data_IF_941998518747
#
_entry.id   IF_941998518747
#
_cell.length_a   1.000
_cell.length_b   1.000
_cell.length_c   1.000
_cell.angle_alpha   90.00
_cell.angle_beta   90.00
_cell.angle_gamma   90.00
#
_symmetry.space_group_name_H-M   'P 1'
#
loop_
_entity.id
_entity.type
_entity.pdbx_description
1 polymer ?
#
# COMPACT_ATOMS: atom_id res chain seq x y z
N UNK A 1 -3.27 6.66 -10.02
CA UNK A 1 -3.94 6.09 -9.39
C UNK A 1 -5.18 6.56 -9.48
N UNK A 2 -6.68 5.92 -10.52
CA UNK A 2 -7.89 6.57 -10.19
C UNK A 2 -8.53 6.20 -8.55
N UNK A 3 -8.30 6.85 -7.45
CA UNK A 3 -9.55 6.75 -6.37
C UNK A 3 -10.75 7.41 -6.54
N UNK A 4 -11.91 6.89 -6.24
CA UNK A 4 -13.29 7.44 -5.95
C UNK A 4 -13.74 7.05 -4.60
N UNK A 5 -14.26 8.44 -4.58
CA UNK A 5 -15.16 9.19 -2.90
C UNK A 5 -15.82 7.12 -3.06
N UNK A 6 -16.07 7.36 -2.16
CA UNK A 6 -17.43 5.52 -2.01
C UNK A 6 -18.31 6.39 -0.22
N UNK A 7 -17.86 7.08 0.53
CA UNK A 7 -18.56 7.30 1.32
C UNK A 7 -17.36 7.94 2.76
N UNK A 8 -18.41 8.27 3.58
CA UNK A 8 -18.37 9.00 4.77
C UNK A 8 -18.47 8.48 6.02
N UNK A 9 -17.18 7.56 6.89
CA UNK A 9 -18.24 7.65 8.54
C UNK A 9 -18.17 8.52 9.55
N UNK A 10 -19.25 8.14 10.27
CA UNK A 10 -19.12 8.63 11.16
C UNK A 10 -18.82 8.38 12.64
N UNK A 11 -18.99 9.30 13.65
CA UNK A 11 -18.74 8.53 15.08
C UNK A 11 -19.69 7.89 15.23
N UNK A 12 -19.06 6.86 15.67
CA UNK A 12 -20.45 5.27 16.27
C UNK A 12 -20.02 4.29 15.21
N UNK A 13 -19.52 4.40 13.81
CA UNK A 13 -19.06 3.63 13.26
C UNK A 13 -17.95 2.91 13.89
N UNK A 14 -17.54 1.65 13.69
CA UNK A 14 -16.58 0.58 14.66
C UNK A 14 -15.41 1.07 13.71
N UNK A 15 -15.40 1.27 12.92
CA UNK A 15 -14.10 0.79 12.11
C UNK A 15 -13.57 1.89 11.78
N UNK A 16 -14.15 2.76 11.80
CA UNK A 16 -14.08 4.38 12.03
C UNK A 16 -13.66 4.92 13.14
N UNK A 17 -14.63 4.51 14.58
CA UNK A 17 -13.72 4.76 15.88
C UNK A 17 -12.70 4.03 16.30
N UNK A 18 -12.49 2.69 15.76
CA UNK A 18 -10.99 2.14 15.87
C UNK A 18 -9.92 2.28 14.97
N UNK A 19 -9.68 3.16 14.39
CA UNK A 19 -9.00 4.22 13.27
C UNK A 19 -8.54 5.23 14.64
N UNK A 20 -9.81 5.94 14.93
CA UNK A 20 -9.40 7.24 15.59
C UNK A 20 -8.96 6.93 17.19
N UNK A 21 -9.80 5.60 18.13
CA UNK A 21 -9.12 5.92 19.24
C UNK A 21 -7.49 4.58 19.29
N UNK A 22 -7.24 3.77 18.29
CA UNK A 22 -6.69 2.32 18.75
C UNK A 22 -5.44 3.20 17.66
N UNK A 23 -5.46 3.29 16.38
CA UNK A 23 -4.45 3.87 15.27
C UNK A 23 -3.92 4.94 15.50
N UNK A 24 -4.63 6.15 15.12
CA UNK A 24 -4.15 7.40 15.49
C UNK A 24 -4.65 8.34 16.13
N UNK A 25 -5.28 7.93 17.24
CA UNK A 25 -5.89 8.72 17.99
C UNK A 25 -4.94 9.95 18.88
N UNK A 26 -3.92 9.52 18.97
CA UNK A 26 -2.24 10.68 19.55
C UNK A 26 -2.35 11.45 18.82
N UNK A 27 -2.39 11.37 17.18
CA UNK A 27 -2.22 12.63 16.07
C UNK A 27 -3.75 13.42 16.22
N UNK A 28 -4.78 12.94 16.50
CA UNK A 28 -6.51 13.80 16.14
C UNK A 28 -6.20 15.06 17.28
N UNK A 29 -6.66 16.08 16.39
CA UNK A 29 -7.06 17.33 17.60
C UNK A 29 -8.45 16.93 18.08
N UNK A 30 -9.65 16.39 17.00
CA UNK A 30 -10.87 16.35 17.23
C UNK A 30 -10.90 14.87 16.99
N UNK A 31 -10.90 14.48 18.33
CA UNK A 31 -11.50 12.53 18.24
C UNK A 31 -12.74 12.35 17.28
N UNK A 32 -13.87 13.76 17.21
CA UNK A 32 -15.33 13.42 16.78
C UNK A 32 -15.26 13.48 15.07
N UNK A 33 -14.08 13.76 14.49
CA UNK A 33 -14.22 13.94 12.96
C UNK A 33 -14.67 12.98 12.25
N UNK A 34 -15.77 13.29 10.72
CA UNK A 34 -15.99 12.27 9.88
C UNK A 34 -14.56 12.28 9.69
N UNK A 35 -14.86 10.73 8.47
CA UNK A 35 -13.83 10.43 7.79
C UNK A 35 -14.10 10.02 6.40
N UNK A 36 -13.79 10.72 5.26
CA UNK A 36 -14.02 10.06 3.68
C UNK A 36 -13.00 8.59 3.65
N UNK A 37 -13.86 8.38 3.03
CA UNK A 37 -13.54 6.93 2.05
C UNK A 37 -12.98 7.50 0.83
N UNK A 38 -11.97 6.55 -0.01
CA UNK A 38 -11.73 6.59 -1.21
C UNK A 38 -11.00 5.51 -1.60
N UNK A 39 -11.71 4.56 -2.08
CA UNK A 39 -11.41 3.30 -3.14
C UNK A 39 -10.79 3.25 -4.39
N UNK A 40 -9.57 2.16 -4.40
CA UNK A 40 -9.02 2.41 -5.23
C UNK A 40 -8.41 1.25 -5.96
N UNK A 41 -8.31 1.30 -7.50
CA UNK A 41 -8.20 -0.39 -7.62
C UNK A 41 -6.78 -1.10 -7.90
N UNK A 42 -7.35 -2.07 -7.24
CA UNK A 42 -6.08 -2.86 -6.48
C UNK A 42 -6.26 -4.03 -6.71
N UNK A 43 -5.56 -5.16 -6.04
CA UNK A 43 -5.77 -6.70 -6.08
C UNK A 43 -6.54 -7.21 -5.00
N UNK A 44 -6.76 -6.25 -4.37
CA UNK A 44 -7.44 -6.46 -2.96
C UNK A 44 -8.22 -5.01 -2.44
N UNK A 45 -9.41 -5.01 -1.92
CA UNK A 45 -9.75 -3.46 -1.22
C UNK A 45 -9.04 -2.42 -0.04
N UNK A 46 -8.61 -1.83 -1.29
CA UNK A 46 -7.68 -0.65 -0.69
C UNK A 46 -8.39 0.46 -0.69
N UNK A 47 -7.94 1.63 0.51
CA UNK A 47 -8.86 2.45 0.57
C UNK A 47 -8.09 3.58 1.24
N UNK A 48 -8.18 5.01 0.98
CA UNK A 48 -7.71 6.05 1.94
C UNK A 48 -8.54 6.79 2.56
N UNK A 49 -8.39 6.89 3.88
CA UNK A 49 -9.26 7.12 5.11
C UNK A 49 -8.60 8.79 5.27
N UNK A 50 -9.51 9.62 4.86
CA UNK A 50 -9.38 10.80 5.20
C UNK A 50 -10.29 11.56 6.49
N UNK A 51 -8.91 11.96 7.54
CA UNK A 51 -10.15 12.80 8.83
C UNK A 51 -10.21 13.70 8.27
N UNK A 52 -11.48 14.53 8.29
CA UNK A 52 -11.92 15.90 7.97
C UNK A 52 -11.81 16.73 8.40
N UNK A 53 -10.91 18.03 8.26
CA UNK A 53 -10.68 18.94 9.56
C UNK A 53 -9.14 18.85 9.86
N UNK A 54 -8.81 17.79 9.63
CA UNK A 54 -7.35 17.25 10.53
C UNK A 54 -6.18 17.24 9.40
N UNK A 55 -6.03 17.37 8.72
CA UNK A 55 -5.27 17.14 7.20
C UNK A 55 -4.50 15.86 7.78
N UNK A 56 -4.98 14.59 7.91
CA UNK A 56 -4.53 13.54 7.92
C UNK A 56 -5.20 12.71 7.07
N UNK A 57 -4.64 11.43 7.01
CA UNK A 57 -5.06 10.43 6.31
C UNK A 57 -4.28 9.20 6.21
N UNK A 58 -5.14 7.81 6.53
CA UNK A 58 -4.61 6.75 6.16
C UNK A 58 -4.79 5.73 5.61
N UNK A 59 -3.88 4.67 5.24
CA UNK A 59 -4.41 3.71 4.24
C UNK A 59 -4.71 2.19 4.74
N UNK A 60 -5.88 2.10 4.29
CA UNK A 60 -6.28 0.85 4.54
C UNK A 60 -5.71 -0.61 3.34
N UNK A 61 -5.51 -1.62 3.57
CA UNK A 61 -5.85 -3.01 2.65
C UNK A 61 -6.41 -3.88 3.51
N UNK A 62 -7.22 -4.80 2.76
CA UNK A 62 -8.28 -5.83 3.66
C UNK A 62 -8.01 -7.00 3.19
N UNK A 63 -7.13 -7.67 3.22
CA UNK A 63 -6.35 -9.25 2.90
C UNK A 63 -8.07 -9.99 2.85
N UNK A 64 -8.96 -9.94 3.56
CA UNK A 64 -9.99 -10.88 2.88
C UNK A 64 -10.81 -10.41 2.31
N UNK A 65 -10.65 -8.96 1.45
CA UNK A 65 -11.52 -8.74 0.26
C UNK A 65 -10.71 -9.31 -0.90
N UNK A 66 -10.13 -9.86 -1.80
CA UNK A 66 -9.11 -10.00 -2.74
C UNK A 66 -9.87 -9.76 -3.91
N UNK A 67 -9.94 -8.44 -4.55
CA UNK A 67 -10.62 -8.12 -5.99
C UNK A 67 -9.72 -8.75 -7.65
N UNK A 68 -8.59 -9.38 -7.32
CA UNK A 68 -7.69 -10.13 -8.02
C UNK A 68 -8.10 -11.76 -8.43
N UNK A 69 -7.08 -12.09 -8.65
CA UNK A 69 -7.30 -13.71 -9.69
C UNK A 69 -6.65 -14.76 -8.63
N UNK A 70 -5.53 -14.27 -7.64
CA UNK A 70 -5.23 -14.87 -6.33
C UNK A 70 -6.06 -14.63 -5.04
N UNK A 71 -7.69 -15.68 -5.13
CA UNK A 71 -8.17 -15.47 -4.02
C UNK A 71 -7.99 -16.73 -3.13
N UNK A 72 -7.63 -17.58 -3.44
CA UNK A 72 -6.99 -19.03 -2.46
C UNK A 72 -5.77 -18.45 -1.85
N UNK A 73 -5.70 -17.96 -0.80
CA UNK A 73 -4.79 -17.82 0.44
C UNK A 73 -4.91 -17.71 1.52
N UNK A 74 -4.53 -17.60 2.47
CA UNK A 74 -4.82 -17.63 3.97
C UNK A 74 -4.66 -16.21 4.33
N UNK A 75 -5.85 -15.23 4.61
CA UNK A 75 -5.50 -13.45 4.92
C UNK A 75 -4.95 -12.80 6.02
N UNK A 76 -5.21 -13.78 7.00
CA UNK A 76 -4.29 -13.45 8.18
C UNK A 76 -2.86 -13.10 8.07
N UNK A 77 -2.23 -14.45 7.51
CA UNK A 77 -0.48 -14.48 7.48
C UNK A 77 -0.31 -13.85 5.92
N UNK A 78 -1.74 -13.40 5.00
CA UNK A 78 -0.74 -12.40 4.17
C UNK A 78 -0.32 -11.01 4.55
N UNK A 79 -1.82 -10.77 5.61
CA UNK A 79 -1.67 -9.55 6.23
C UNK A 79 -0.28 -9.20 7.18
N UNK A 80 -0.34 -10.41 8.00
CA UNK A 80 0.80 -10.26 8.85
C UNK A 80 2.43 -10.59 8.56
N UNK A 81 2.41 -11.04 7.26
CA UNK A 81 3.56 -10.96 6.14
C UNK A 81 4.08 -9.60 5.92
N UNK A 82 3.36 -8.52 5.11
CA UNK A 82 3.34 -7.45 4.48
C UNK A 82 3.39 -6.69 5.82
N UNK A 83 2.46 -6.70 6.90
CA UNK A 83 3.13 -5.74 8.35
C UNK A 83 4.47 -5.69 8.55
N UNK A 84 4.95 -7.20 8.71
CA UNK A 84 6.70 -7.64 9.26
C UNK A 84 7.38 -7.34 7.99
N UNK A 85 7.11 -7.30 6.72
CA UNK A 85 7.75 -7.00 5.42
C UNK A 85 8.51 -5.45 5.84
N UNK A 86 7.07 -4.80 5.75
CA UNK A 86 6.77 -3.39 5.94
C UNK A 86 7.73 -2.36 7.18
N UNK A 87 7.94 -3.44 8.24
CA UNK A 87 8.48 -2.84 9.32
C UNK A 87 10.26 -3.58 9.23
N UNK A 88 10.38 -4.27 8.75
CA UNK A 88 11.93 -4.72 7.98
C UNK A 88 12.49 -3.72 6.86
N UNK A 89 11.47 -3.44 6.03
CA UNK A 89 11.91 -2.27 4.73
C UNK A 89 11.97 -1.10 5.76
N UNK A 90 11.50 -0.56 6.42
CA UNK A 90 11.56 0.79 7.21
C UNK A 90 12.49 1.08 8.40
N UNK A 91 13.59 -0.20 8.48
CA UNK A 91 14.88 -0.10 8.86
C UNK A 91 15.98 0.59 7.29
N UNK A 92 16.15 0.19 6.43
CA UNK A 92 16.65 0.06 5.12
C UNK A 92 16.18 1.22 4.18
N UNK A 93 15.28 1.36 3.84
CA UNK A 93 14.37 2.61 2.84
C UNK A 93 13.48 2.98 3.66
N UNK A 94 12.89 4.57 3.18
CA UNK A 94 11.58 5.34 3.56
C UNK A 94 10.43 4.10 2.91
N UNK A 95 9.75 3.79 3.77
CA UNK A 95 8.23 3.13 3.37
C UNK A 95 7.44 3.95 3.89
N UNK A 96 5.75 3.77 3.49
CA UNK A 96 4.96 3.42 4.54
C UNK A 96 4.85 2.99 5.61
N UNK A 97 4.73 3.48 7.05
CA UNK A 97 4.99 3.39 8.50
C UNK A 97 3.71 2.16 8.40
N UNK A 98 3.75 1.03 8.79
CA UNK A 98 2.86 0.11 8.91
C UNK A 98 2.05 0.59 10.38
N UNK A 99 1.22 1.53 10.32
CA UNK A 99 0.35 1.73 11.84
C UNK A 99 -0.14 0.64 12.72
N UNK A 100 -0.86 -0.43 12.55
CA UNK A 100 -1.95 -0.83 13.04
C UNK A 100 -2.43 -2.47 11.94
N UNK A 101 -2.66 -3.73 12.30
CA UNK A 101 -3.22 -4.31 11.57
C UNK A 101 -4.44 -5.24 12.67
N UNK A 102 -5.29 -5.59 11.88
CA UNK A 102 -6.78 -6.27 12.87
C UNK A 102 -7.57 -7.18 11.98
N UNK A 103 -7.61 -8.44 12.55
CA UNK A 103 -8.13 -9.27 11.79
C UNK A 103 -9.57 -9.63 11.71
N UNK A 104 -10.16 -8.67 13.33
CA UNK A 104 -11.57 -8.61 12.64
C UNK A 104 -12.46 -7.59 11.73
N UNK A 105 -11.23 -6.79 11.26
CA UNK A 105 -12.01 -5.89 10.15
C UNK A 105 -11.18 -6.66 8.73
N UNK A 106 -11.58 -7.71 8.97
CA UNK A 106 -11.02 -8.65 6.99
C UNK A 106 -9.84 -8.32 6.99
N UNK A 107 -9.20 -8.79 8.10
CA UNK A 107 -7.48 -8.80 7.91
C UNK A 107 -7.10 -7.22 7.66
N UNK A 108 -7.27 -6.36 8.02
CA UNK A 108 -6.99 -5.21 7.31
C UNK A 108 -5.47 -4.60 8.00
N UNK A 109 -4.31 -4.53 7.21
CA UNK A 109 -3.42 -3.60 7.66
C UNK A 109 -3.17 -2.26 7.13
N UNK A 110 -3.21 -1.20 8.38
CA UNK A 110 -3.53 0.36 8.13
C UNK A 110 -2.11 0.59 8.16
N UNK A 111 -1.31 1.53 7.29
CA UNK A 111 -0.28 2.24 7.21
C UNK A 111 -0.39 3.73 7.15
N UNK A 112 0.38 4.68 7.11
CA UNK A 112 0.53 5.77 6.95
C UNK A 112 0.35 6.17 4.90
N UNK A 113 -0.88 7.67 4.95
CA UNK A 113 -0.63 7.99 3.59
C UNK A 113 0.44 8.57 3.49
N UNK A 114 1.21 8.23 2.07
CA UNK A 114 2.55 9.32 1.89
C UNK A 114 1.89 9.75 0.55
N UNK A 115 1.47 11.41 0.48
CA UNK A 115 0.81 12.04 -0.06
C UNK A 115 2.10 12.37 -1.25
N UNK A 116 1.99 11.97 -2.83
CA UNK A 116 3.16 12.23 -3.97
C UNK A 116 3.06 12.02 -5.21
N UNK A 117 3.24 11.82 -6.44
CA UNK A 117 3.30 11.84 -7.34
C UNK A 117 3.69 10.44 -7.40
N UNK A 118 2.95 9.42 -8.57
CA UNK A 118 3.52 8.02 -8.74
C UNK A 118 4.34 7.94 -10.19
N UNK A 119 5.55 6.92 -9.88
CA UNK A 119 6.32 6.55 -10.62
C UNK A 119 5.68 7.14 -12.46
N UNK A 120 4.64 6.83 -12.92
CA UNK A 120 3.83 6.72 -13.88
C UNK A 120 3.49 7.60 -14.28
N UNK A 121 3.44 8.81 -12.86
CA UNK A 121 3.30 10.34 -13.41
C UNK A 121 4.25 11.09 -14.03
N UNK A 122 5.61 10.43 -13.95
CA UNK A 122 6.74 10.89 -14.15
C UNK A 122 7.36 10.51 -15.28
N UNK A 123 6.41 9.00 -15.96
CA UNK A 123 7.18 8.45 -17.20
C UNK A 123 6.40 9.54 -18.21
N UNK A 124 5.21 9.71 -17.42
CA UNK A 124 4.06 10.56 -18.85
C UNK A 124 4.17 12.13 -18.99
N UNK A 125 5.00 12.77 -17.60
CA UNK A 125 5.05 14.14 -18.05
C UNK A 125 6.59 14.27 -18.10
N UNK A 126 7.83 13.61 -18.09
CA UNK A 126 9.09 13.60 -18.39
C UNK A 126 10.16 14.86 -17.19
N UNK A 127 8.96 15.28 -16.25
CA UNK A 127 9.99 16.11 -15.01
C UNK A 127 10.40 15.38 -14.03
N UNK A 128 11.87 16.01 -14.44
CA UNK A 128 12.76 15.44 -13.39
C UNK A 128 13.04 14.07 -13.85
N UNK A 129 12.23 12.94 -15.16
CA UNK A 129 12.42 11.46 -15.03
C UNK A 129 13.34 11.21 -14.79
N UNK A 130 14.74 11.45 -15.42
CA UNK A 130 16.14 10.93 -14.79
C UNK A 130 16.41 11.11 -13.42
N UNK A 131 16.27 12.16 -12.27
CA UNK A 131 16.35 12.27 -11.28
C UNK A 131 15.31 10.95 -10.34
N UNK A 132 14.31 11.34 -10.61
CA UNK A 132 13.37 9.86 -10.04
C UNK A 132 13.62 8.18 -10.48
N UNK A 133 14.40 8.14 -11.39
CA UNK A 133 14.88 7.01 -11.84
C UNK A 133 16.11 6.09 -11.32
N UNK A 134 17.07 7.02 -10.79
CA UNK A 134 18.34 7.37 -10.06
C UNK A 134 18.14 6.99 -8.73
N UNK A 135 16.86 8.01 -8.36
CA UNK A 135 16.78 7.63 -6.81
C UNK A 135 15.82 6.08 -6.44
N UNK A 136 15.26 5.38 -7.63
CA UNK A 136 14.23 4.51 -7.88
C UNK A 136 15.44 3.23 -7.50
N UNK A 137 16.85 3.74 -8.73
CA UNK A 137 17.79 2.37 -8.77
C UNK A 137 18.45 3.05 -7.63
N UNK A 138 18.51 3.82 -6.34
CA UNK A 138 19.52 3.78 -5.21
C UNK A 138 19.02 3.28 -4.62
N UNK A 139 17.29 3.05 -4.60
CA UNK A 139 16.64 2.37 -3.30
C UNK A 139 16.36 1.18 -3.37
N UNK A 140 16.68 0.36 -4.58
CA UNK A 140 16.58 -1.22 -5.14
C UNK A 140 17.95 -1.26 -4.66
N UNK A 141 19.05 -0.92 -5.00
CA UNK A 141 20.36 -0.90 -4.45
C UNK A 141 20.03 -1.26 -3.08
N UNK A 142 20.03 -0.32 -2.26
CA UNK A 142 19.88 -0.21 -0.79
C UNK A 142 19.35 -1.59 -0.19
N UNK A 143 17.89 -1.79 -1.00
CA UNK A 143 17.22 -3.17 -0.42
C UNK A 143 18.17 -4.20 -0.73
N UNK A 144 18.69 -4.12 -1.92
CA UNK A 144 19.46 -5.82 -2.84
C UNK A 144 20.90 -5.77 -1.31
N UNK A 145 21.28 -4.61 -0.87
CA UNK A 145 22.40 -4.47 0.24
C UNK A 145 22.04 -5.27 1.44
N UNK A 146 20.83 -4.97 1.86
CA UNK A 146 20.49 -5.13 3.08
C UNK A 146 19.43 -6.33 3.24
N UNK A 147 19.13 -6.81 2.19
CA UNK A 147 18.16 -8.12 2.52
C UNK A 147 18.94 -9.69 1.68
N UNK A 148 18.74 -10.39 2.78
CA UNK A 148 19.45 -11.74 2.25
C UNK A 148 18.61 -12.42 0.72
N UNK A 149 18.85 -12.17 -0.57
CA UNK A 149 18.57 -12.26 -1.92
C UNK A 149 19.20 -14.09 -1.77
N UNK A 150 18.25 -15.11 -1.17
CA UNK A 150 18.57 -16.16 -2.15
C UNK A 150 18.18 -15.97 -3.64
N UNK A 151 19.19 -15.25 -3.75
CA UNK A 151 18.58 -15.54 -5.76
C UNK A 151 18.67 -16.56 -6.38
N UNK A 152 17.34 -16.92 -6.26
CA UNK A 152 17.05 -18.44 -7.17
C UNK A 152 16.39 -17.90 -8.46
N UNK A 153 17.31 -17.73 -9.64
CA UNK A 153 16.84 -17.14 -10.86
C UNK A 153 15.68 -17.94 -11.33
N UNK A 154 15.81 -19.57 -11.37
CA UNK A 154 14.35 -20.63 -11.81
C UNK A 154 13.50 -19.73 -11.10
N UNK A 155 13.22 -19.93 -9.80
CA UNK A 155 12.12 -19.10 -9.15
C UNK A 155 11.51 -17.97 -9.68
N UNK A 156 12.59 -16.58 -9.63
CA UNK A 156 12.39 -15.43 -10.37
C UNK A 156 11.73 -15.61 -11.99
N UNK A 157 12.20 -16.10 -12.91
CA UNK A 157 11.71 -16.27 -14.36
C UNK A 157 10.88 -17.53 -14.33
N UNK A 158 10.20 -18.13 -13.59
CA UNK A 158 8.95 -19.44 -14.09
C UNK A 158 8.06 -17.90 -14.07
N UNK A 159 7.57 -17.30 -14.23
CA UNK A 159 6.56 -16.63 -14.51
C UNK A 159 7.28 -15.05 -15.35
N UNK A 160 8.65 -15.09 -15.64
CA UNK A 160 8.95 -14.40 -16.85
C UNK A 160 7.93 -14.40 -18.13
N UNK A 161 7.35 -15.03 -18.96
CA UNK A 161 6.52 -14.56 -19.50
C UNK A 161 5.03 -14.41 -19.69
N UNK A 162 4.32 -14.72 -17.91
CA UNK A 162 3.32 -14.55 -17.79
C UNK A 162 3.65 -12.85 -17.73
N UNK A 163 4.43 -12.12 -17.31
CA UNK A 163 4.97 -10.57 -17.13
C UNK A 163 4.95 -10.07 -17.74
N UNK A 164 5.75 -10.81 -18.76
CA UNK A 164 5.89 -9.69 -20.03
C UNK A 164 4.22 -9.91 -20.98
N UNK A 165 3.58 -11.22 -21.13
CA UNK A 165 2.08 -11.18 -21.53
C UNK A 165 1.49 -10.12 -20.91
N UNK A 166 1.28 -10.06 -19.66
CA UNK A 166 1.08 -9.06 -18.68
C UNK A 166 1.14 -7.72 -19.15
N UNK A 167 2.19 -7.27 -19.20
CA UNK A 167 2.96 -6.01 -19.93
C UNK A 167 2.88 -5.26 -20.95
N UNK A 168 2.29 -6.30 -21.82
CA UNK A 168 2.35 -6.33 -23.32
C UNK A 168 3.41 -5.73 -23.99
N UNK A 169 4.64 -6.51 -23.64
CA UNK A 169 5.85 -6.00 -23.77
C UNK A 169 5.74 -6.99 -25.13
N UNK A 170 5.58 -7.04 -26.34
CA UNK A 170 5.89 -7.51 -27.35
C UNK A 170 6.76 -8.12 -27.77
N UNK A 171 7.03 -9.29 -28.15
CA UNK A 171 8.07 -10.26 -28.74
C UNK A 171 8.92 -9.27 -29.74
N UNK A 172 8.48 -8.60 -30.13
CA UNK A 172 9.13 -7.91 -31.77
C UNK A 172 10.44 -6.78 -31.61
N UNK A 173 11.34 -6.83 -30.81
CA UNK A 173 12.23 -5.87 -30.98
C UNK A 173 13.37 -7.00 -30.99
#
# INVERSE_FOLDING_TARGET
>A
MASRHVNVLNPGDPFRDWLVEEVIGHRLKNKKCSVNVFKYNSSHTVCRYEFIGENLSVMAKFFAEPTGRLKDYNPHNGMMNEYQNLKKAASVINVAKPLAVNKKFNCVLVTEHIPGKSLAWYFNHEEKLYEKLAAVAHMLRQLHENTKASYNKENEFRNFHEVLDYLKLDYDT
#
